data_IF_072218884407
#
_entry.id   IF_072218884407
#
_cell.length_a   1.000
_cell.length_b   1.000
_cell.length_c   1.000
_cell.angle_alpha   90.00
_cell.angle_beta   90.00
_cell.angle_gamma   90.00
#
_symmetry.space_group_name_H-M   'P 1'
#
loop_
_entity.id
_entity.type
_entity.pdbx_description
1 polymer ?
#
# COMPACT_ATOMS: atom_id res chain seq x y z
N UNK A 1 13.83 17.94 -2.99
CA UNK A 1 13.52 16.59 -1.55
C UNK A 1 15.22 15.74 -1.54
N UNK A 2 15.42 15.61 -0.48
CA UNK A 2 17.60 15.45 -0.87
C UNK A 2 17.49 13.87 -0.85
N UNK A 3 18.07 13.43 -1.93
CA UNK A 3 18.51 12.00 -2.32
C UNK A 3 18.96 11.38 -1.08
N UNK A 4 19.49 11.82 0.01
CA UNK A 4 20.10 11.03 1.29
C UNK A 4 18.58 10.48 1.95
N UNK A 5 17.63 11.95 2.38
CA UNK A 5 16.68 11.57 3.10
C UNK A 5 15.59 10.48 2.20
N UNK A 6 15.83 10.34 1.35
CA UNK A 6 14.81 8.93 0.53
C UNK A 6 15.74 7.78 0.66
N UNK A 7 16.94 7.95 0.26
CA UNK A 7 17.94 6.65 0.18
C UNK A 7 17.93 5.82 2.06
N UNK A 8 17.51 6.33 2.70
CA UNK A 8 18.18 6.00 4.16
C UNK A 8 16.74 4.80 4.72
N UNK A 9 15.30 5.62 4.26
CA UNK A 9 14.29 4.60 4.56
C UNK A 9 14.33 3.35 3.61
N UNK A 10 14.52 3.42 2.24
CA UNK A 10 14.89 2.30 1.19
C UNK A 10 15.76 1.28 2.28
N UNK A 11 16.90 2.16 2.29
CA UNK A 11 18.22 0.98 2.77
C UNK A 11 17.69 0.29 4.05
N UNK A 12 16.46 1.31 5.25
CA UNK A 12 15.83 0.30 6.43
C UNK A 12 15.03 -0.33 5.80
N UNK A 13 14.17 -0.37 4.95
CA UNK A 13 13.67 -1.38 4.27
C UNK A 13 14.35 -2.36 3.86
N UNK A 14 15.01 -2.46 3.33
CA UNK A 14 16.06 -3.81 2.69
C UNK A 14 16.42 -4.31 4.15
N UNK A 15 17.04 -3.80 4.62
CA UNK A 15 18.12 -4.40 5.54
C UNK A 15 17.01 -5.13 6.91
N UNK A 16 15.77 -4.61 6.93
CA UNK A 16 14.57 -5.17 7.99
C UNK A 16 14.29 -6.27 7.39
N UNK A 17 13.90 -6.86 6.16
CA UNK A 17 13.67 -7.58 5.51
C UNK A 17 14.80 -8.84 5.00
N UNK A 18 15.72 -8.15 4.98
CA UNK A 18 16.90 -8.91 5.15
C UNK A 18 17.30 -9.65 6.33
N UNK A 19 16.80 -9.24 7.20
CA UNK A 19 16.58 -9.60 8.70
C UNK A 19 15.74 -10.66 9.08
N UNK A 20 14.65 -10.38 8.87
CA UNK A 20 13.63 -11.30 9.08
C UNK A 20 13.86 -12.58 8.55
N UNK A 21 14.00 -12.82 6.78
CA UNK A 21 14.48 -13.37 6.08
C UNK A 21 15.51 -14.68 6.91
N UNK A 22 16.42 -14.01 7.02
CA UNK A 22 17.24 -14.70 8.30
C UNK A 22 17.17 -15.90 9.10
N UNK A 23 15.20 -15.84 9.71
CA UNK A 23 14.79 -16.05 11.09
C UNK A 23 14.57 -17.30 10.41
N UNK A 24 14.33 -18.44 11.29
CA UNK A 24 13.69 -19.58 11.13
C UNK A 24 12.16 -19.95 11.01
N UNK A 25 12.10 -18.86 11.80
CA UNK A 25 10.11 -18.38 12.07
C UNK A 25 9.85 -17.62 11.30
N UNK A 26 9.69 -17.04 9.82
CA UNK A 26 9.84 -15.77 9.29
C UNK A 26 8.48 -16.43 8.36
N UNK A 27 7.87 -17.34 8.48
CA UNK A 27 7.00 -17.85 7.73
C UNK A 27 7.12 -17.25 5.92
N UNK A 28 5.69 -16.98 5.62
CA UNK A 28 6.01 -17.32 3.85
C UNK A 28 5.69 -15.42 4.41
N UNK A 29 6.66 -14.29 3.63
CA UNK A 29 6.61 -13.14 3.32
C UNK A 29 6.28 -12.35 2.09
N UNK A 30 6.29 -11.65 1.46
CA UNK A 30 5.88 -11.19 0.52
C UNK A 30 7.12 -9.67 0.61
N UNK A 31 7.92 -9.18 -0.14
CA UNK A 31 9.44 -8.30 0.66
C UNK A 31 8.66 -7.16 -0.68
N UNK A 32 9.07 -6.46 -0.34
CA UNK A 32 9.02 -4.97 -1.37
C UNK A 32 10.25 -5.03 -1.23
N UNK A 33 11.47 -5.56 -1.08
CA UNK A 33 12.88 -5.70 -1.61
C UNK A 33 12.96 -5.82 -3.40
N UNK A 34 13.49 -4.64 -4.05
CA UNK A 34 13.81 -4.29 -5.40
C UNK A 34 12.42 -3.37 -5.67
N UNK A 35 11.75 -3.16 -4.73
CA UNK A 35 10.44 -1.83 -5.05
C UNK A 35 10.40 -0.52 -3.50
N UNK A 36 11.54 -0.88 -3.00
CA UNK A 36 12.08 0.38 -2.20
C UNK A 36 11.05 1.29 -2.14
N UNK A 37 11.63 1.98 -3.61
CA UNK A 37 11.37 3.03 -4.12
C UNK A 37 10.09 3.50 -4.19
N UNK A 38 9.32 2.64 -4.08
CA UNK A 38 7.66 2.90 -4.38
C UNK A 38 7.05 3.34 -2.92
N UNK A 39 7.41 2.26 -2.28
CA UNK A 39 6.69 3.32 -0.48
C UNK A 39 7.90 4.05 -0.03
N UNK A 40 8.53 4.35 -0.83
CA UNK A 40 9.75 5.09 0.04
C UNK A 40 9.07 6.82 -0.79
N UNK A 41 8.78 6.53 -2.17
CA UNK A 41 8.22 7.87 -2.60
C UNK A 41 6.77 8.22 -2.06
N UNK A 42 5.74 7.04 -2.23
CA UNK A 42 4.53 7.48 -1.79
C UNK A 42 4.87 8.07 -0.26
N UNK A 43 5.36 7.35 0.62
CA UNK A 43 5.58 8.16 1.94
C UNK A 43 6.00 9.38 2.21
N UNK A 44 7.04 9.91 1.12
CA UNK A 44 7.46 11.26 0.78
C UNK A 44 6.86 12.13 0.74
N UNK A 45 5.97 12.00 -0.46
CA UNK A 45 4.76 12.75 -0.68
C UNK A 45 3.67 12.95 0.27
N UNK A 46 3.03 12.09 1.14
CA UNK A 46 2.03 12.21 2.46
C UNK A 46 2.83 13.00 3.37
N UNK A 47 1.83 13.62 3.58
CA UNK A 47 1.50 14.79 5.22
C UNK A 47 1.29 14.03 5.81
N UNK A 48 0.98 14.19 7.14
CA UNK A 48 1.00 13.71 8.45
C UNK A 48 -0.26 13.31 8.88
N UNK A 49 -1.68 14.54 8.50
CA UNK A 49 -2.89 14.00 8.01
C UNK A 49 -3.47 13.31 6.98
N UNK A 50 -2.40 12.32 6.20
CA UNK A 50 -3.02 11.76 5.24
C UNK A 50 -2.60 10.37 5.77
N UNK A 51 -3.76 9.32 5.71
CA UNK A 51 -4.28 8.46 5.75
C UNK A 51 -2.86 7.15 4.06
N UNK A 52 -2.52 6.37 4.62
CA UNK A 52 -1.77 5.26 3.57
C UNK A 52 -2.74 3.44 4.32
N UNK A 53 -2.51 3.11 2.74
CA UNK A 53 -3.50 1.78 2.74
C UNK A 53 -2.82 1.04 1.85
N UNK A 54 -2.44 -0.43 2.04
CA UNK A 54 -1.69 -1.00 1.11
C UNK A 54 -2.37 -2.80 1.25
N UNK A 55 -1.40 -3.20 0.09
CA UNK A 55 -2.05 -4.88 -0.16
C UNK A 55 -0.50 -5.28 -0.74
N UNK A 56 -1.08 -6.65 -0.26
CA UNK A 56 0.47 -7.69 -0.40
C UNK A 56 1.92 -7.10 -0.15
N UNK A 57 2.55 -6.38 -0.37
CA UNK A 57 4.06 -5.99 0.11
C UNK A 57 3.77 -4.99 1.10
N UNK A 58 3.45 -4.83 2.36
CA UNK A 58 2.48 -4.22 3.23
C UNK A 58 3.89 -3.90 3.87
N UNK A 59 5.45 -4.59 3.59
CA UNK A 59 6.38 -3.95 5.36
C UNK A 59 7.02 -2.73 4.96
N UNK A 60 7.28 -2.44 3.44
CA UNK A 60 7.88 -1.56 2.99
C UNK A 60 7.14 -0.28 3.04
N UNK A 61 5.76 -0.12 2.76
CA UNK A 61 5.26 0.87 3.06
C UNK A 61 4.64 1.13 4.74
N UNK A 62 4.48 0.20 5.31
CA UNK A 62 4.75 0.62 6.86
C UNK A 62 5.91 0.68 7.43
N UNK A 63 6.99 0.65 7.05
CA UNK A 63 8.10 0.67 7.96
C UNK A 63 8.05 2.15 7.18
N UNK A 64 8.06 2.47 5.91
CA UNK A 64 8.08 4.20 5.12
C UNK A 64 7.26 5.03 5.66
N UNK A 65 5.85 4.79 5.98
CA UNK A 65 5.04 5.73 6.77
C UNK A 65 5.45 6.03 8.04
N UNK A 66 6.63 5.03 8.58
CA UNK A 66 7.01 5.25 10.36
C UNK A 66 6.60 4.40 10.90
N UNK A 67 5.98 2.91 11.15
CA UNK A 67 6.02 2.14 11.77
C UNK A 67 7.06 1.68 11.85
N UNK A 68 7.57 1.90 13.65
CA UNK A 68 8.51 1.53 14.03
C UNK A 68 9.14 -0.05 13.72
N UNK A 69 9.92 -0.32 13.20
CA UNK A 69 10.86 -1.60 12.99
C UNK A 69 10.43 -2.69 13.66
N UNK A 70 10.96 -2.52 15.24
CA UNK A 70 10.79 -3.54 16.31
C UNK A 70 9.57 -4.09 15.83
N UNK A 71 8.11 -2.99 16.23
CA UNK A 71 6.61 -3.44 16.59
C UNK A 71 6.04 -4.08 15.04
N UNK A 72 6.71 -3.61 14.01
CA UNK A 72 6.33 -4.36 12.57
C UNK A 72 6.84 -5.83 12.96
N UNK A 73 8.35 -5.73 13.13
CA UNK A 73 9.27 -7.56 13.28
C UNK A 73 8.29 -8.58 14.95
N UNK A 74 7.82 -7.78 15.61
CA UNK A 74 6.76 -8.46 16.26
C UNK A 74 5.75 -8.64 15.74
N UNK A 75 5.19 -7.86 14.96
CA UNK A 75 3.76 -8.22 14.84
C UNK A 75 3.94 -9.40 13.89
N UNK A 76 4.86 -9.36 12.71
CA UNK A 76 5.05 -10.91 12.26
C UNK A 76 5.67 -11.84 12.70
N UNK A 77 5.77 -11.85 13.79
CA UNK A 77 6.23 -13.00 14.64
C UNK A 77 5.14 -13.37 15.61
N UNK A 78 3.80 -12.83 15.63
CA UNK A 78 3.39 -13.02 16.65
C UNK A 78 3.06 -12.39 17.75
N UNK A 79 3.86 -11.62 17.89
CA UNK A 79 4.06 -11.17 19.17
C UNK A 79 2.82 -9.95 19.66
N UNK A 80 2.10 -10.08 20.81
CA UNK A 80 1.24 -9.63 21.55
C UNK A 80 1.68 -7.65 21.42
N UNK A 81 2.99 -7.60 21.45
CA UNK A 81 3.92 -6.19 21.32
C UNK A 81 3.80 -5.58 20.09
N UNK A 82 3.03 -6.51 19.10
CA UNK A 82 2.77 -6.03 17.66
C UNK A 82 1.37 -4.67 17.73
N UNK A 83 1.44 -4.01 16.26
CA UNK A 83 0.78 -3.18 16.40
C UNK A 83 -0.42 -3.67 16.51
N UNK A 84 -1.23 -4.96 16.14
CA UNK A 84 -2.14 -5.77 15.56
C UNK A 84 -2.34 -6.83 17.27
N UNK A 85 -1.37 -6.27 18.20
CA UNK A 85 -1.22 -7.77 19.24
C UNK A 85 -0.63 -9.23 18.40
N UNK A 86 -0.41 -9.12 17.69
CA UNK A 86 0.64 -9.96 16.60
C UNK A 86 -0.79 -11.20 15.90
N UNK A 87 -1.48 -10.60 15.50
CA UNK A 87 -3.11 -11.34 15.19
C UNK A 87 -3.23 -10.87 13.70
N UNK A 88 -2.46 -9.63 13.04
CA UNK A 88 -2.58 -9.23 11.95
C UNK A 88 -1.55 -9.84 10.97
N UNK A 89 -0.31 -10.02 11.89
CA UNK A 89 0.63 -10.34 10.65
C UNK A 89 1.15 -9.50 9.43
N UNK A 90 1.65 -9.68 8.33
CA UNK A 90 2.02 -9.00 7.56
C UNK A 90 0.86 -9.20 6.63
N UNK A 91 -0.66 -9.50 6.73
CA UNK A 91 -1.40 -9.33 5.58
C UNK A 91 -2.68 -8.35 6.17
N UNK A 92 -2.65 -8.22 7.26
CA UNK A 92 -3.61 -7.04 7.98
C UNK A 92 -2.44 -6.13 9.31
N UNK A 93 -1.45 -6.01 9.11
CA UNK A 93 -0.54 -4.81 9.98
C UNK A 93 -1.49 -3.54 10.20
N UNK A 94 -1.60 -2.68 10.22
CA UNK A 94 -2.32 -1.54 10.78
C UNK A 94 -1.49 -0.64 12.00
N UNK A 95 -1.68 0.87 11.76
CA UNK A 95 -0.72 1.27 12.84
C UNK A 95 -1.43 2.88 12.49
N UNK A 96 -2.73 3.20 12.60
CA UNK A 96 -3.49 4.66 12.39
C UNK A 96 -2.66 6.04 12.66
N UNK A 97 -2.00 5.61 14.42
CA UNK A 97 -1.57 6.69 14.85
C UNK A 97 -0.31 6.75 14.19
N UNK A 98 0.23 6.44 13.24
CA UNK A 98 1.08 7.04 12.07
C UNK A 98 0.45 6.95 10.68
N UNK A 99 -0.69 7.02 10.38
CA UNK A 99 -0.80 6.78 9.32
C UNK A 99 -1.83 6.24 8.28
N UNK A 100 -0.65 4.84 9.10
CA UNK A 100 -0.75 3.47 8.40
C UNK A 100 -1.83 2.67 8.78
N UNK A 101 -3.08 3.14 7.74
CA UNK A 101 -4.85 2.31 7.84
C UNK A 101 -4.55 0.79 7.95
N UNK A 102 -3.99 0.39 7.17
CA UNK A 102 -3.43 -1.00 7.40
C UNK A 102 -3.04 -1.70 5.52
N UNK A 103 -2.88 -2.75 5.92
CA UNK A 103 -2.17 -3.48 4.80
C UNK A 103 -3.55 -4.45 4.90
N UNK A 104 -4.00 -4.84 3.37
CA UNK A 104 -4.97 -6.21 3.72
C UNK A 104 -4.40 -7.16 2.39
N UNK A 105 -5.23 -8.66 3.42
CA UNK A 105 -4.45 -9.97 2.36
C UNK A 105 -5.10 -10.41 1.22
N UNK A 106 -6.69 -9.88 1.06
CA UNK A 106 -7.43 -10.11 -0.14
C UNK A 106 -6.70 -9.37 -0.84
N UNK A 107 -6.64 -9.87 -2.56
CA UNK A 107 -6.48 -8.88 -3.61
C UNK A 107 -7.80 -7.52 -3.69
N UNK A 108 -7.29 -6.62 -3.58
CA UNK A 108 -8.30 -5.74 -3.89
C UNK A 108 -8.93 -5.24 -2.85
N UNK A 109 -9.20 -5.65 -2.10
CA UNK A 109 -9.61 -5.51 -0.73
C UNK A 109 -9.80 -3.96 -0.08
N UNK A 110 -8.72 -3.71 -0.23
CA UNK A 110 -8.63 -2.23 0.53
C UNK A 110 -8.56 -1.32 -0.64
N UNK A 111 -9.11 -1.10 -1.68
CA UNK A 111 -9.77 -0.24 -2.30
C UNK A 111 -11.11 0.07 -2.21
N UNK A 112 -11.81 -0.60 -1.62
CA UNK A 112 -12.76 0.00 -0.80
C UNK A 112 -13.07 0.13 0.31
N UNK A 113 -11.80 -0.35 0.87
CA UNK A 113 -11.93 0.31 2.45
C UNK A 113 -11.15 1.50 2.12
N UNK A 114 -10.32 1.94 1.47
CA UNK A 114 -9.62 3.17 0.81
C UNK A 114 -11.07 4.32 0.62
N UNK A 115 -11.61 3.69 -0.08
CA UNK A 115 -12.86 5.13 -0.44
C UNK A 115 -13.97 5.21 0.78
N UNK A 116 -14.07 4.32 1.74
CA UNK A 116 -14.43 4.66 2.88
C UNK A 116 -13.97 5.41 3.90
N UNK A 117 -12.49 5.45 3.71
CA UNK A 117 -11.61 5.97 4.63
C UNK A 117 -11.63 7.67 4.24
N UNK A 118 -11.63 7.84 3.05
CA UNK A 118 -11.72 8.42 2.11
C UNK A 118 -12.78 9.23 2.31
N UNK A 119 -14.06 8.62 2.24
CA UNK A 119 -15.71 9.23 2.85
C UNK A 119 -15.94 9.53 4.21
N UNK A 120 -14.85 8.88 5.08
CA UNK A 120 -15.36 9.44 6.81
C UNK A 120 -14.58 10.60 6.45
N UNK A 121 -13.33 10.70 6.16
CA UNK A 121 -12.58 12.11 6.26
C UNK A 121 -12.60 13.13 5.48
N UNK A 122 -13.74 13.18 4.46
CA UNK A 122 -14.84 14.14 3.53
C UNK A 122 -15.82 14.36 4.52
N UNK A 123 -16.79 13.55 5.00
CA UNK A 123 -17.98 13.61 6.13
C UNK A 123 -17.38 14.64 7.37
N UNK A 124 -16.04 13.94 8.01
CA UNK A 124 -15.49 14.87 9.21
C UNK A 124 -14.84 16.17 8.59
N UNK A 125 -15.05 16.33 7.59
CA UNK A 125 -14.11 17.86 6.86
C UNK A 125 -12.82 17.82 7.41
N UNK A 126 -12.09 16.59 8.03
CA UNK A 126 -10.73 16.71 8.15
C UNK A 126 -9.64 16.91 7.09
N UNK A 127 -8.55 17.22 6.88
CA UNK A 127 -7.86 17.57 5.84
C UNK A 127 -6.97 16.53 5.17
N UNK A 128 -6.54 16.47 4.55
CA UNK A 128 -5.53 15.06 4.09
C UNK A 128 -6.15 14.44 2.88
N UNK A 129 -5.50 13.54 2.29
CA UNK A 129 -5.58 12.65 1.46
C UNK A 129 -5.70 11.08 1.57
N UNK A 130 -6.48 10.28 1.06
CA UNK A 130 -5.98 8.75 1.21
C UNK A 130 -5.22 8.34 0.26
N UNK A 131 -3.97 7.27 0.39
CA UNK A 131 -3.13 7.07 -0.56
C UNK A 131 -3.50 5.60 -0.28
N UNK A 132 -4.08 4.96 -1.78
CA UNK A 132 -3.98 3.29 -1.60
C UNK A 132 -3.36 2.65 -2.70
N UNK A 133 -2.00 1.96 -2.19
CA UNK A 133 -1.08 1.23 -2.95
C UNK A 133 -1.66 -0.58 -3.11
N UNK A 134 -1.86 -0.88 -4.68
CA UNK A 134 -2.20 -2.06 -4.62
C UNK A 134 -1.20 -2.61 -6.09
N UNK A 135 -1.17 -3.64 -6.14
CA UNK A 135 -0.31 -4.49 -7.31
C UNK A 135 -1.50 -4.45 -8.77
N UNK A 136 -0.40 -4.54 -9.49
CA UNK A 136 -1.32 -4.59 -10.70
C UNK A 136 -1.97 -6.01 -10.92
N UNK A 137 -1.91 -6.65 -10.57
CA UNK A 137 -2.85 -8.05 -10.15
C UNK A 137 -4.48 -7.92 -9.62
N UNK A 138 -4.28 -6.69 -8.99
CA UNK A 138 -5.91 -6.02 -8.48
C UNK A 138 -6.45 -5.69 -9.63
N UNK A 139 -5.47 -4.92 -10.89
CA UNK A 139 -6.52 -4.43 -11.93
C UNK A 139 -7.88 -4.75 -12.51
N UNK A 140 -7.78 -6.46 -12.09
CA UNK A 140 -8.62 -7.21 -12.73
C UNK A 140 -9.84 -7.45 -12.08
N UNK A 141 -9.50 -6.70 -10.94
CA UNK A 141 -11.07 -7.15 -9.74
C UNK A 141 -12.17 -6.21 -9.58
N UNK A 142 -12.98 -6.41 -9.66
CA UNK A 142 -14.25 -5.39 -9.90
C UNK A 142 -14.11 -4.86 -8.73
N UNK A 143 -13.86 -4.81 -8.22
CA UNK A 143 -13.49 -3.56 -6.67
C UNK A 143 -12.90 -2.67 -7.00
N UNK A 144 -11.79 -2.23 -7.96
CA UNK A 144 -11.59 -1.64 -8.44
C UNK A 144 -11.61 -0.31 -9.28
N UNK A 145 -13.00 -1.11 -9.80
CA UNK A 145 -13.63 -0.43 -10.73
C UNK A 145 -14.68 0.55 -10.43
N UNK A 146 -15.28 -0.11 -9.21
CA UNK A 146 -15.95 0.29 -8.08
C UNK A 146 -15.66 1.11 -7.39
N UNK A 147 -14.71 1.55 -6.57
CA UNK A 147 -13.62 2.43 -5.33
C UNK A 147 -13.70 3.38 -6.47
N UNK A 148 -13.09 3.11 -7.74
CA UNK A 148 -13.12 4.48 -8.26
C UNK A 148 -13.74 5.45 -8.66
N UNK A 149 -15.30 4.38 -9.32
CA UNK A 149 -16.83 4.88 -9.98
C UNK A 149 -16.88 5.91 -8.91
N UNK A 150 -16.78 5.37 -7.13
CA UNK A 150 -17.41 5.99 -5.76
C UNK A 150 -16.49 7.13 -5.83
N UNK A 151 -15.38 6.92 -5.55
CA UNK A 151 -14.62 7.74 -5.66
C UNK A 151 -14.66 9.29 -6.48
N UNK A 152 -14.92 9.37 -8.04
CA UNK A 152 -15.08 9.90 -8.86
C UNK A 152 -16.20 10.40 -8.58
N UNK A 153 -17.70 10.06 -8.16
CA UNK A 153 -18.96 10.00 -8.41
C UNK A 153 -18.99 11.07 -6.84
N UNK A 154 -17.90 11.28 -5.66
CA UNK A 154 -18.41 11.87 -4.70
C UNK A 154 -16.88 12.66 -4.39
N UNK A 155 -16.06 12.50 -5.15
CA UNK A 155 -15.28 13.47 -5.48
C UNK A 155 -13.98 13.43 -4.28
N UNK A 156 -14.16 11.87 -3.37
CA UNK A 156 -13.56 11.79 -2.61
C UNK A 156 -11.79 12.06 -2.60
N UNK A 157 -10.94 12.44 -1.47
CA UNK A 157 -9.46 12.56 -1.79
C UNK A 157 -8.36 11.37 -1.68
N UNK A 158 -8.93 10.95 -2.87
CA UNK A 158 -8.72 9.42 -2.83
C UNK A 158 -7.68 9.27 -3.98
N UNK A 159 -6.45 8.77 -3.76
CA UNK A 159 -5.52 8.38 -5.15
C UNK A 159 -5.36 7.14 -5.12
N UNK A 160 -5.21 6.62 -5.87
CA UNK A 160 -5.04 5.02 -6.42
C UNK A 160 -3.26 4.62 -6.89
N UNK A 161 -2.77 4.12 -6.44
CA UNK A 161 -0.97 3.75 -6.47
C UNK A 161 -1.24 2.22 -6.91
N UNK A 162 -0.97 2.12 -8.19
CA UNK A 162 -1.02 0.74 -8.91
C UNK A 162 1.05 0.82 -8.96
N UNK A 163 1.30 -0.28 -8.11
CA UNK A 163 2.79 -0.81 -8.48
C UNK A 163 2.33 -1.90 -9.88
N UNK A 164 3.06 -1.60 -10.64
CA UNK A 164 2.84 -1.99 -11.89
C UNK A 164 4.36 -3.04 -12.20
N UNK A 165 4.61 -3.89 -11.37
CA UNK A 165 5.85 -4.81 -11.21
C UNK A 165 5.65 -5.89 -12.80
N UNK A 166 4.54 -5.88 -13.37
CA UNK A 166 4.44 -7.04 -14.52
C UNK A 166 3.89 -8.47 -14.16
N UNK A 167 3.68 -8.87 -12.28
CA UNK A 167 3.63 -10.27 -12.00
C UNK A 167 2.17 -9.79 -10.83
N UNK A 168 1.02 -11.09 -11.31
CA UNK A 168 0.29 -11.23 -10.07
C UNK A 168 0.47 -12.56 -9.99
N UNK A 169 1.42 -12.76 -8.93
CA UNK A 169 2.38 -14.08 -8.04
C UNK A 169 3.23 -14.58 -9.50
N UNK A 170 2.75 -15.89 -10.21
CA UNK A 170 3.55 -16.59 -10.93
C UNK A 170 2.29 -16.01 -12.65
N UNK A 171 1.87 -15.36 -12.55
CA UNK A 171 1.12 -15.08 -14.06
C UNK A 171 1.60 -13.11 -14.41
N UNK A 172 1.94 -13.57 -15.32
CA UNK A 172 2.70 -12.23 -16.28
C UNK A 172 1.25 -11.24 -16.55
N UNK A 173 1.44 -10.13 -16.12
CA UNK A 173 -0.01 -9.30 -16.33
C UNK A 173 -0.29 -9.17 -17.83
N UNK A 174 0.51 -9.31 -18.70
CA UNK A 174 -0.34 -9.69 -20.42
C UNK A 174 -0.73 -10.53 -20.26
N UNK A 175 -1.19 -11.80 -19.62
CA UNK A 175 -2.24 -12.94 -19.89
C UNK A 175 -3.14 -12.37 -18.76
N UNK A 176 -3.18 -11.64 -17.89
CA UNK A 176 -4.25 -11.58 -16.48
C UNK A 176 -4.74 -10.10 -17.14
N UNK A 177 -4.50 -9.18 -18.02
CA UNK A 177 -4.73 -7.87 -18.35
C UNK A 177 -4.81 -7.67 -19.64
N UNK A 178 -6.22 -6.93 -20.58
CA UNK A 178 -6.04 -6.81 -21.58
C UNK A 178 -5.91 -5.62 -21.70
N UNK A 179 -6.08 -4.46 -20.64
CA UNK A 179 -5.40 -2.52 -21.25
C UNK A 179 -3.67 -2.99 -21.25
N UNK A 180 -3.12 -2.56 -22.25
CA UNK A 180 -2.09 -2.22 -22.38
C UNK A 180 -1.37 -1.34 -21.48
N UNK A 181 -2.15 -0.12 -21.00
CA UNK A 181 -1.75 0.83 -20.10
C UNK A 181 -2.83 0.79 -18.92
N UNK A 182 -2.27 0.50 -17.79
CA UNK A 182 -2.90 0.40 -16.39
C UNK A 182 -3.88 2.24 -16.55
N UNK A 183 -2.73 3.10 -16.59
CA UNK A 183 -3.68 4.59 -16.65
C UNK A 183 -4.92 4.77 -17.13
N UNK A 184 -4.83 3.65 -17.96
CA UNK A 184 -6.49 4.30 -19.57
C UNK A 184 -7.40 3.59 -18.39
N UNK A 185 -7.25 2.56 -17.34
CA UNK A 185 -8.76 2.18 -16.81
C UNK A 185 -9.03 3.26 -15.84
N UNK A 186 -8.49 4.84 -15.54
CA UNK A 186 -8.95 5.90 -15.50
C UNK A 186 -9.62 6.39 -16.06
N UNK A 187 -9.38 6.27 -17.19
CA UNK A 187 -10.69 7.30 -18.39
C UNK A 187 -12.27 7.52 -17.99
N UNK A 188 -13.09 6.10 -17.88
CA UNK A 188 -14.56 5.49 -17.70
C UNK A 188 -14.85 6.76 -16.85
N UNK A 189 -14.03 6.59 -15.87
CA UNK A 189 -14.24 7.71 -14.63
C UNK A 189 -13.93 8.86 -14.58
N UNK A 190 -12.83 9.19 -15.41
CA UNK A 190 -12.86 11.02 -16.08
C UNK A 190 -11.62 11.28 -14.84
N UNK A 191 -11.16 10.20 -14.08
CA UNK A 191 -10.33 10.55 -13.14
C UNK A 191 -8.71 10.78 -13.69
N UNK A 192 -7.82 11.83 -13.62
CA UNK A 192 -6.47 11.87 -13.67
C UNK A 192 -5.77 11.02 -13.76
N UNK A 193 -4.94 10.51 -14.28
CA UNK A 193 -3.77 9.09 -14.01
C UNK A 193 -2.59 10.00 -14.88
N UNK A 194 -1.41 8.83 -14.55
CA UNK A 194 0.07 9.20 -14.90
C UNK A 194 0.82 8.24 -15.11
N UNK A 195 1.32 7.75 -15.56
CA UNK A 195 2.73 6.72 -15.62
C UNK A 195 4.36 7.08 -14.85
N UNK A 196 4.43 6.53 -14.04
CA UNK A 196 5.81 7.23 -13.13
C UNK A 196 6.84 6.00 -13.12
N UNK A 197 7.71 6.28 -14.14
CA UNK A 197 9.05 4.88 -13.99
C UNK A 197 10.08 5.43 -13.22
#
# INVERSE_FOLDING_TARGET
MDALALLRPMMLIRAFEEALMRRPDHGFQLLSSGEEAIAVGICAALGPDDALLSSGRSIGPALARGVEPAAVMAELLGRTTGPCGGKGGRGHLAQPAVGFFGAHAVVGGNLTIAAGVALAMTIEQRPGIVACVFGDGACGAGALHEAMNVAALWKLPLVFVCDNNGWSVSTPRAAALAPARLSDLAAPFRMPAATVD
#
